data_IF_489243409067
#
_entry.id   IF_489243409067
#
_cell.length_a   1.000
_cell.length_b   1.000
_cell.length_c   1.000
_cell.angle_alpha   90.00
_cell.angle_beta   90.00
_cell.angle_gamma   90.00
#
_symmetry.space_group_name_H-M   'P 1'
#
loop_
_entity.id
_entity.type
_entity.pdbx_description
1 polymer ?
#
# COMPACT_ATOMS: atom_id res chain seq x y z
N UNK A 1 15.08 88.43 16.51
CA UNK A 1 13.96 88.39 15.19
C UNK A 1 13.94 86.50 15.12
N UNK A 2 12.77 86.16 15.74
CA UNK A 2 12.56 85.11 16.09
C UNK A 2 12.08 83.86 15.18
N UNK A 3 12.42 83.04 14.48
CA UNK A 3 12.85 81.86 13.47
C UNK A 3 11.69 80.54 14.38
N UNK A 4 10.40 80.59 14.05
CA UNK A 4 9.82 79.58 14.54
C UNK A 4 9.50 78.15 13.56
N UNK A 5 10.36 77.19 13.35
CA UNK A 5 10.46 75.68 13.00
C UNK A 5 8.90 75.26 13.15
N UNK A 6 8.44 74.70 12.09
CA UNK A 6 7.67 74.00 12.61
C UNK A 6 7.69 72.43 11.94
N UNK A 7 7.53 72.18 13.41
CA UNK A 7 7.85 70.16 13.56
C UNK A 7 6.43 69.63 12.53
N UNK A 8 6.64 69.15 11.84
CA UNK A 8 5.82 67.95 10.67
C UNK A 8 5.88 66.29 11.40
N UNK A 9 4.67 66.56 12.45
CA UNK A 9 3.95 64.84 12.70
C UNK A 9 4.35 64.05 11.82
N UNK A 10 5.56 63.30 11.61
CA UNK A 10 5.45 61.77 10.48
C UNK A 10 4.06 60.91 11.07
N UNK A 11 3.14 60.83 10.85
CA UNK A 11 2.32 60.13 11.47
C UNK A 11 2.62 58.61 10.77
N UNK A 12 2.93 57.39 11.69
CA UNK A 12 3.81 56.17 11.00
C UNK A 12 2.03 55.02 11.24
N UNK A 13 2.20 54.61 10.27
CA UNK A 13 0.58 53.87 9.53
C UNK A 13 1.31 52.38 9.81
N UNK A 14 1.03 52.08 10.82
CA UNK A 14 1.53 50.60 11.17
C UNK A 14 0.13 49.48 10.27
N UNK A 15 0.00 49.15 8.58
CA UNK A 15 -0.34 48.63 8.15
C UNK A 15 -0.67 46.88 8.88
N UNK A 16 -1.33 46.46 9.26
CA UNK A 16 -1.15 45.25 9.99
C UNK A 16 -1.72 44.15 8.95
N UNK A 17 -0.43 43.72 8.32
CA UNK A 17 -1.00 42.87 7.35
C UNK A 17 -1.35 41.57 7.76
N UNK A 18 -3.06 41.08 7.98
CA UNK A 18 -3.13 39.95 8.05
C UNK A 18 -1.90 38.37 6.97
N UNK A 19 -1.18 38.15 7.66
CA UNK A 19 -0.70 36.98 6.97
C UNK A 19 -2.08 36.10 7.32
N UNK A 20 -2.60 35.99 6.10
CA UNK A 20 -3.38 34.58 5.89
C UNK A 20 -2.26 33.15 6.00
N UNK A 21 -2.09 32.39 7.11
CA UNK A 21 -1.69 31.03 7.15
C UNK A 21 -2.61 30.27 6.14
N UNK A 22 -2.29 30.39 4.97
CA UNK A 22 -2.46 28.67 4.02
C UNK A 22 -1.43 28.18 4.34
N UNK A 23 -1.74 26.79 5.13
CA UNK A 23 -1.23 25.71 5.51
C UNK A 23 -0.55 25.45 3.53
N UNK A 24 0.82 26.29 3.09
CA UNK A 24 1.76 25.27 2.26
C UNK A 24 2.03 23.95 2.64
N UNK A 25 1.32 22.97 2.14
CA UNK A 25 1.85 21.49 2.59
C UNK A 25 3.51 21.48 2.14
N UNK A 26 4.70 21.83 3.33
CA UNK A 26 5.68 21.46 3.11
C UNK A 26 6.43 20.44 1.79
N UNK A 27 6.81 20.85 1.67
CA UNK A 27 6.83 20.14 -0.13
C UNK A 27 7.90 19.04 0.52
N UNK A 28 8.17 17.87 0.38
CA UNK A 28 9.53 17.38 0.97
C UNK A 28 10.66 17.81 0.16
N UNK A 29 11.63 17.71 1.50
CA UNK A 29 13.08 18.91 0.73
C UNK A 29 13.59 17.56 -0.17
N UNK A 30 13.38 16.57 -0.57
CA UNK A 30 13.62 15.15 -1.59
C UNK A 30 12.44 15.27 -2.93
N UNK A 31 11.85 15.96 -2.42
CA UNK A 31 10.21 15.92 -4.05
C UNK A 31 10.71 16.85 -4.67
N UNK A 32 11.01 17.07 -6.09
CA UNK A 32 11.78 18.02 -7.35
C UNK A 32 10.06 18.09 -7.99
N UNK A 33 10.07 19.01 -8.54
CA UNK A 33 9.15 19.55 -8.92
C UNK A 33 9.03 19.11 -10.71
N UNK A 34 7.94 18.21 -11.16
CA UNK A 34 8.28 18.07 -12.72
C UNK A 34 8.83 19.56 -13.62
N UNK A 35 8.34 20.69 -12.75
CA UNK A 35 8.81 21.80 -13.98
C UNK A 35 10.02 22.48 -13.43
N UNK A 36 10.70 21.83 -12.59
CA UNK A 36 12.29 22.18 -11.97
C UNK A 36 13.12 22.36 -12.97
N UNK A 37 14.01 23.30 -13.87
CA UNK A 37 15.29 22.94 -14.46
C UNK A 37 15.92 22.16 -14.07
N UNK A 38 16.67 20.95 -14.38
CA UNK A 38 17.56 20.07 -13.66
C UNK A 38 19.10 20.49 -14.71
N UNK A 39 19.10 20.85 -16.03
CA UNK A 39 20.15 21.01 -17.20
C UNK A 39 19.49 21.83 -18.47
N UNK A 40 20.28 22.44 -18.94
CA UNK A 40 20.67 22.90 -20.08
C UNK A 40 21.17 22.36 -21.29
N UNK A 41 20.58 22.08 -22.46
CA UNK A 41 21.51 21.75 -23.55
C UNK A 41 20.99 22.49 -24.67
N UNK A 42 21.65 23.04 -25.47
CA UNK A 42 21.60 23.97 -26.85
C UNK A 42 20.63 25.03 -26.16
N UNK A 43 20.99 25.61 -25.17
CA UNK A 43 20.36 26.97 -24.83
C UNK A 43 18.37 26.62 -24.33
N UNK A 44 18.22 24.97 -24.51
CA UNK A 44 17.45 24.59 -24.00
C UNK A 44 17.06 24.28 -22.63
N UNK A 45 16.01 24.77 -21.75
CA UNK A 45 15.94 24.18 -20.52
C UNK A 45 15.62 22.44 -20.63
N UNK A 46 15.94 21.59 -19.59
CA UNK A 46 15.53 20.07 -19.44
C UNK A 46 15.30 20.17 -17.99
N UNK A 47 13.38 19.72 -18.25
CA UNK A 47 12.82 19.87 -17.07
C UNK A 47 13.13 18.54 -16.20
N UNK A 48 13.04 18.31 -14.91
CA UNK A 48 13.10 17.28 -14.44
C UNK A 48 11.63 16.38 -15.17
N UNK A 49 10.53 16.71 -15.64
CA UNK A 49 9.44 16.01 -16.14
C UNK A 49 10.02 15.43 -17.33
N UNK A 50 10.69 16.21 -17.84
CA UNK A 50 10.94 15.64 -19.53
C UNK A 50 12.29 14.17 -19.05
N UNK A 51 12.96 14.30 -17.99
CA UNK A 51 14.01 13.16 -17.78
C UNK A 51 12.86 12.26 -16.79
N UNK A 52 12.17 12.39 -16.49
CA UNK A 52 11.40 11.26 -15.57
C UNK A 52 10.07 10.57 -16.21
N UNK A 53 9.88 11.33 -17.61
CA UNK A 53 9.24 10.68 -18.84
C UNK A 53 10.12 9.36 -19.69
N UNK A 54 11.40 10.12 -20.09
CA UNK A 54 12.43 9.09 -20.26
C UNK A 54 12.36 7.41 -19.97
N UNK A 55 12.55 8.06 -18.33
CA UNK A 55 12.75 7.25 -17.43
C UNK A 55 11.87 5.97 -17.24
N UNK A 56 10.68 6.43 -17.64
CA UNK A 56 9.04 5.78 -17.12
C UNK A 56 8.95 5.71 -16.09
N UNK A 57 8.99 6.78 -14.77
CA UNK A 57 8.22 6.58 -13.65
C UNK A 57 9.48 6.03 -12.50
N UNK A 58 10.60 5.60 -12.90
CA UNK A 58 11.14 5.18 -12.23
C UNK A 58 12.10 6.21 -10.67
N UNK A 59 12.41 7.42 -11.15
CA UNK A 59 12.91 8.23 -10.66
C UNK A 59 11.49 8.45 -9.28
N UNK A 60 10.55 8.88 -10.01
CA UNK A 60 9.33 8.76 -9.06
C UNK A 60 8.93 7.63 -8.13
N UNK A 61 9.22 6.50 -8.44
CA UNK A 61 9.05 5.14 -7.79
C UNK A 61 10.26 5.24 -6.61
N UNK A 62 11.01 5.61 -7.42
CA UNK A 62 12.60 5.73 -6.15
C UNK A 62 12.35 6.38 -5.01
N UNK A 63 12.07 7.69 -5.66
CA UNK A 63 11.15 8.91 -4.70
C UNK A 63 10.65 8.41 -3.54
N UNK A 64 9.38 8.27 -3.91
CA UNK A 64 8.05 7.09 -3.11
C UNK A 64 8.85 6.49 -1.75
N UNK A 65 9.76 5.80 -2.63
CA UNK A 65 10.45 4.58 -1.73
C UNK A 65 11.35 4.68 -0.54
N UNK A 66 11.87 5.60 -1.32
CA UNK A 66 12.96 6.59 -0.22
C UNK A 66 11.68 7.64 1.19
N UNK A 67 11.12 8.34 0.58
CA UNK A 67 10.25 8.99 1.45
C UNK A 67 9.60 8.01 2.39
N UNK A 68 8.83 7.17 1.75
CA UNK A 68 8.25 6.20 2.95
C UNK A 68 9.38 5.57 3.82
N UNK A 69 10.22 4.65 3.24
CA UNK A 69 11.17 4.22 3.98
C UNK A 69 12.01 4.69 4.94
N UNK A 70 11.81 6.38 4.73
CA UNK A 70 12.44 7.40 6.02
C UNK A 70 11.08 7.79 6.75
N UNK A 71 10.09 7.96 6.60
CA UNK A 71 9.26 7.91 7.27
C UNK A 71 8.75 7.01 8.08
N UNK A 72 8.77 5.60 7.73
CA UNK A 72 8.75 4.39 8.55
C UNK A 72 10.05 3.98 9.79
N UNK A 73 10.74 4.76 8.93
CA UNK A 73 12.35 4.88 10.29
C UNK A 73 12.11 5.50 11.32
N UNK A 74 11.10 7.11 10.76
CA UNK A 74 10.84 7.97 12.05
C UNK A 74 9.81 7.76 12.93
N UNK A 75 8.96 7.12 12.20
CA UNK A 75 7.72 6.65 13.36
C UNK A 75 8.32 5.22 13.86
N UNK A 76 9.35 4.41 13.51
CA UNK A 76 9.57 3.36 14.27
C UNK A 76 10.15 3.83 15.60
N UNK A 77 11.40 4.75 15.34
CA UNK A 77 11.98 5.55 16.35
C UNK A 77 11.02 5.90 17.25
N UNK A 78 10.14 6.83 17.01
CA UNK A 78 8.99 7.82 18.19
C UNK A 78 8.11 6.20 18.72
N UNK A 79 7.87 5.43 17.81
CA UNK A 79 6.90 4.18 18.91
C UNK A 79 8.15 3.87 19.64
N UNK A 80 9.31 3.28 19.65
CA UNK A 80 10.27 2.97 20.10
C UNK A 80 10.81 4.29 21.51
N UNK A 81 11.03 4.77 21.06
CA UNK A 81 11.11 5.68 22.41
C UNK A 81 10.18 5.85 23.04
N UNK A 82 8.94 6.28 22.75
CA UNK A 82 7.41 6.15 23.61
C UNK A 82 7.23 4.79 24.45
N UNK A 83 7.45 3.92 23.52
CA UNK A 83 7.75 2.56 24.73
C UNK A 83 8.36 2.37 25.78
N UNK A 84 9.71 2.42 25.45
CA UNK A 84 10.99 2.62 26.19
C UNK A 84 10.35 3.58 27.35
N UNK A 85 10.08 4.60 26.80
CA UNK A 85 9.59 6.18 28.15
C UNK A 85 8.39 5.26 29.02
N UNK A 86 7.50 4.64 28.16
CA UNK A 86 6.09 4.59 29.25
C UNK A 86 6.71 3.32 30.23
N UNK A 87 7.30 2.21 29.86
CA UNK A 87 7.79 1.44 30.54
C UNK A 87 8.71 1.83 31.71
N UNK A 88 10.08 2.42 31.53
CA UNK A 88 10.67 3.03 32.28
C UNK A 88 9.68 3.88 33.25
N UNK A 89 8.93 4.76 32.99
CA UNK A 89 7.95 5.50 33.69
C UNK A 89 7.12 4.73 34.84
N UNK A 90 6.64 3.58 34.03
CA UNK A 90 5.66 2.30 34.82
C UNK A 90 6.26 1.84 36.02
N UNK A 91 7.65 1.53 35.79
CA UNK A 91 8.86 0.62 36.44
C UNK A 91 9.16 1.60 37.65
N UNK A 92 9.62 2.90 37.69
CA UNK A 92 9.57 4.00 38.23
C UNK A 92 8.56 4.12 39.44
N UNK A 93 7.22 3.89 38.94
CA UNK A 93 6.43 4.20 39.43
C UNK A 93 6.12 3.02 40.80
N UNK A 94 6.49 2.25 40.35
CA UNK A 94 6.39 0.81 41.44
C UNK A 94 7.78 1.06 42.30
N UNK A 95 8.98 1.61 41.85
CA UNK A 95 10.24 1.58 43.02
C UNK A 95 11.23 0.83 42.36
N UNK A 96 10.92 -0.01 40.81
CA UNK A 96 11.66 -1.18 40.52
C UNK A 96 12.96 -0.44 39.43
N UNK A 97 13.66 -1.18 38.64
CA UNK A 97 14.07 -1.20 38.14
C UNK A 97 13.56 -1.69 36.56
N UNK A 98 13.81 -0.98 35.29
CA UNK A 98 13.28 -1.55 34.28
C UNK A 98 13.01 -2.97 33.76
N UNK A 99 14.12 -3.55 34.34
CA UNK A 99 14.72 -5.08 34.48
C UNK A 99 13.73 -5.88 35.24
N UNK A 100 13.78 -5.45 36.64
CA UNK A 100 12.53 -6.17 37.49
C UNK A 100 11.48 -6.12 37.35
N UNK A 101 11.17 -4.72 36.90
CA UNK A 101 9.48 -4.85 36.45
C UNK A 101 9.16 -5.87 35.30
N UNK A 102 10.07 -5.81 34.27
CA UNK A 102 10.10 -6.96 33.22
C UNK A 102 9.97 -8.44 33.92
N UNK A 103 11.36 -8.58 34.37
CA UNK A 103 11.17 -10.17 34.86
C UNK A 103 9.53 -10.28 36.08
N UNK A 104 9.50 -9.33 36.34
CA UNK A 104 8.01 -9.70 37.81
C UNK A 104 7.12 -9.97 37.12
N UNK A 105 6.67 -8.66 36.01
CA UNK A 105 5.21 -8.26 35.63
C UNK A 105 5.02 -9.11 34.37
N UNK A 106 6.00 -9.65 33.88
CA UNK A 106 5.75 -9.55 32.38
C UNK A 106 6.11 -11.61 32.07
N UNK A 107 7.76 -11.35 32.53
CA UNK A 107 7.97 -13.07 32.51
C UNK A 107 7.32 -14.29 33.42
N UNK A 108 7.89 -13.54 34.92
CA UNK A 108 6.89 -14.27 35.81
C UNK A 108 5.33 -15.08 35.32
N UNK A 109 4.36 -13.63 35.29
CA UNK A 109 3.03 -13.54 34.74
C UNK A 109 2.58 -14.62 33.43
N UNK A 110 3.77 -14.82 32.41
CA UNK A 110 3.39 -15.57 31.63
C UNK A 110 3.42 -16.78 31.43
N UNK A 111 1.61 -17.43 31.19
CA UNK A 111 2.16 -19.13 31.59
C UNK A 111 2.36 -20.29 30.78
N UNK A 112 3.33 -20.84 31.24
CA UNK A 112 4.11 -21.79 30.17
C UNK A 112 2.93 -22.40 28.99
N UNK A 113 3.14 -23.01 27.82
CA UNK A 113 2.20 -23.33 26.99
C UNK A 113 1.58 -24.31 27.43
N UNK A 114 0.62 -25.19 27.24
CA UNK A 114 -0.23 -26.11 27.61
C UNK A 114 0.77 -27.09 26.40
N UNK A 115 0.08 -28.55 26.74
CA UNK A 115 0.69 -29.85 25.85
C UNK A 115 0.26 -29.63 24.85
N UNK A 116 -1.04 -29.54 24.64
CA UNK A 116 -1.87 -29.75 23.24
C UNK A 116 -1.73 -28.26 22.77
N UNK A 117 -0.93 -27.07 23.08
CA UNK A 117 -1.07 -25.45 22.44
C UNK A 117 0.75 -26.05 21.71
N UNK A 118 1.76 -26.92 22.63
CA UNK A 118 2.54 -27.86 22.00
C UNK A 118 2.60 -28.34 20.99
N UNK A 119 1.82 -28.93 20.88
CA UNK A 119 1.36 -30.50 19.16
C UNK A 119 0.51 -29.49 18.63
N UNK A 120 -0.37 -28.66 18.75
CA UNK A 120 -0.61 -27.93 17.46
C UNK A 120 0.25 -27.28 16.65
N UNK A 121 1.24 -26.69 17.82
CA UNK A 121 2.26 -25.47 17.09
C UNK A 121 3.01 -26.68 16.10
N UNK A 122 3.04 -27.79 16.81
CA UNK A 122 4.19 -28.80 16.40
C UNK A 122 3.52 -29.40 14.96
N UNK A 123 2.60 -29.75 14.59
CA UNK A 123 1.63 -30.22 13.63
C UNK A 123 1.43 -29.09 12.52
N UNK A 124 1.30 -27.97 13.20
CA UNK A 124 0.82 -27.23 11.88
C UNK A 124 2.23 -26.66 11.20
N UNK A 125 3.68 -26.86 11.67
CA UNK A 125 4.67 -26.67 11.31
C UNK A 125 5.67 -27.86 10.88
N UNK A 126 4.98 -28.72 11.06
CA UNK A 126 5.54 -30.16 11.09
C UNK A 126 6.68 -29.98 9.47
N UNK A 127 6.30 -30.00 8.27
CA UNK A 127 7.18 -30.07 7.55
C UNK A 127 8.35 -28.90 7.08
N UNK A 128 8.15 -28.20 8.47
CA UNK A 128 9.76 -27.07 8.65
C UNK A 128 10.60 -27.45 9.19
N UNK A 129 10.17 -28.40 10.17
CA UNK A 129 10.79 -28.97 11.73
C UNK A 129 11.94 -30.00 11.10
N UNK A 130 12.23 -30.03 9.73
CA UNK A 130 13.37 -31.33 9.07
C UNK A 130 13.51 -32.14 9.47
N UNK A 131 12.01 -33.23 10.10
CA UNK A 131 11.89 -34.24 10.16
C UNK A 131 12.45 -34.81 11.76
N UNK A 132 12.43 -33.71 12.69
CA UNK A 132 12.47 -33.80 14.33
C UNK A 132 11.19 -34.44 14.55
N UNK A 133 11.15 -35.15 15.60
CA UNK A 133 10.01 -35.58 16.36
C UNK A 133 9.62 -34.93 17.59
N UNK A 134 8.07 -34.43 17.69
CA UNK A 134 7.72 -33.79 18.59
C UNK A 134 8.45 -33.61 20.23
N UNK A 135 8.86 -35.01 20.83
CA UNK A 135 9.80 -35.16 22.03
C UNK A 135 11.20 -34.90 21.77
N UNK A 136 11.68 -34.38 20.36
CA UNK A 136 13.09 -33.78 20.30
C UNK A 136 12.83 -32.70 20.67
N UNK A 137 12.06 -31.90 19.95
CA UNK A 137 11.76 -30.33 20.16
C UNK A 137 11.00 -29.51 21.17
N UNK A 138 10.17 -30.54 21.94
CA UNK A 138 9.38 -30.11 22.55
C UNK A 138 10.13 -28.71 23.26
N UNK A 139 10.96 -29.36 24.14
CA UNK A 139 11.71 -27.96 24.93
C UNK A 139 11.84 -26.55 24.21
N UNK A 140 12.15 -26.59 22.82
CA UNK A 140 12.31 -25.31 21.94
C UNK A 140 11.15 -24.79 21.85
N UNK A 141 10.05 -25.88 21.28
CA UNK A 141 8.34 -25.06 21.30
C UNK A 141 8.05 -24.92 22.74
N UNK A 142 8.51 -25.40 23.42
CA UNK A 142 7.80 -24.51 24.68
C UNK A 142 8.28 -22.94 24.93
N UNK A 143 10.11 -23.04 24.67
CA UNK A 143 10.16 -21.85 25.16
C UNK A 143 9.89 -20.71 24.05
N UNK A 144 9.59 -21.22 22.52
CA UNK A 144 9.40 -20.34 21.94
C UNK A 144 8.02 -19.85 21.99
N UNK A 145 6.85 -20.44 22.50
CA UNK A 145 5.44 -20.32 22.78
C UNK A 145 5.44 -19.65 23.81
N UNK A 146 6.38 -19.60 24.81
CA UNK A 146 6.63 -18.78 26.13
C UNK A 146 7.01 -17.29 25.45
N UNK A 147 7.92 -17.16 24.56
CA UNK A 147 8.58 -16.07 24.28
C UNK A 147 7.61 -15.10 23.62
N UNK A 148 6.37 -16.15 22.79
CA UNK A 148 5.76 -15.66 22.09
C UNK A 148 4.26 -14.72 22.63
N UNK A 149 4.30 -15.74 23.70
CA UNK A 149 3.19 -14.88 25.00
C UNK A 149 3.70 -13.69 25.66
N UNK A 150 5.11 -14.10 25.92
CA UNK A 150 5.68 -12.82 26.63
C UNK A 150 5.30 -11.25 25.78
N UNK A 151 5.77 -11.48 24.34
CA UNK A 151 5.59 -10.59 23.02
C UNK A 151 4.12 -10.11 23.12
N UNK A 152 3.32 -10.54 23.22
CA UNK A 152 1.75 -10.61 23.06
C UNK A 152 1.64 -9.79 24.68
N UNK A 153 1.83 -10.06 25.48
CA UNK A 153 1.84 -9.75 26.64
C UNK A 153 2.11 -8.30 27.06
N UNK A 154 3.56 -8.18 26.71
CA UNK A 154 3.85 -6.39 25.91
C UNK A 154 3.43 -5.48 25.19
N UNK A 155 3.20 -6.23 24.18
CA UNK A 155 2.35 -5.39 23.25
C UNK A 155 0.90 -4.58 24.38
N UNK A 156 0.17 -5.60 24.87
CA UNK A 156 -1.22 -5.40 25.30
C UNK A 156 -0.59 -4.37 26.08
N UNK A 157 0.40 -4.19 27.36
CA UNK A 157 0.26 -3.76 28.36
C UNK A 157 1.31 -2.25 27.78
N UNK A 158 1.97 -2.35 26.70
CA UNK A 158 2.26 -1.07 26.24
C UNK A 158 0.79 -0.06 25.43
N UNK A 159 -0.20 -0.72 25.17
CA UNK A 159 -1.10 -0.27 24.61
C UNK A 159 -2.05 0.16 25.30
N UNK A 160 -2.17 -0.17 26.62
CA UNK A 160 -2.79 0.37 27.75
C UNK A 160 -2.32 1.58 28.29
N UNK A 161 -0.79 1.38 28.39
CA UNK A 161 -0.24 2.57 28.92
C UNK A 161 -0.18 3.71 28.17
N UNK A 162 -0.26 3.62 26.66
CA UNK A 162 -0.17 4.71 25.57
C UNK A 162 -1.71 5.15 25.96
N UNK A 163 -3.14 4.33 25.83
CA UNK A 163 -4.21 4.78 26.29
C UNK A 163 -4.06 5.51 27.59
N UNK A 164 -3.76 5.09 28.75
CA UNK A 164 -3.47 5.77 29.81
C UNK A 164 -2.88 7.26 29.64
N UNK A 165 -1.71 7.20 28.98
CA UNK A 165 -1.09 8.58 29.28
C UNK A 165 -1.86 9.37 27.52
N UNK A 166 -2.76 9.64 27.04
CA UNK A 166 -3.00 9.73 25.72
C UNK A 166 -2.63 9.77 24.83
N UNK A 167 -1.38 9.15 24.63
CA UNK A 167 -0.81 9.08 23.45
C UNK A 167 -1.25 9.34 22.00
N UNK A 168 -0.71 9.79 21.21
CA UNK A 168 -0.64 10.34 19.84
C UNK A 168 0.14 10.75 19.29
N UNK A 169 0.41 9.79 17.45
CA UNK A 169 1.32 9.78 16.85
C UNK A 169 1.30 11.10 16.11
N UNK A 170 2.15 12.44 16.17
CA UNK A 170 1.97 13.09 15.41
C UNK A 170 2.55 13.83 14.57
N UNK A 171 2.91 12.56 14.00
CA UNK A 171 4.25 12.69 12.65
C UNK A 171 3.40 12.79 11.52
N UNK A 172 3.87 14.04 10.79
CA UNK A 172 3.30 14.00 9.33
C UNK A 172 3.48 12.89 8.63
N UNK A 173 2.93 12.38 7.86
CA UNK A 173 2.69 11.60 6.47
C UNK A 173 3.94 12.42 5.95
N UNK A 174 4.88 11.85 4.77
CA UNK A 174 5.31 12.20 3.71
C UNK A 174 4.70 12.81 2.72
N UNK A 175 4.67 13.98 1.86
CA UNK A 175 4.22 14.69 0.41
C UNK A 175 4.67 13.62 -0.35
N UNK A 176 3.91 12.23 -0.65
CA UNK A 176 4.26 11.66 -1.93
C UNK A 176 3.58 11.87 -3.25
N UNK A 177 5.08 12.18 -4.03
CA UNK A 177 4.67 12.38 -5.41
C UNK A 177 3.70 11.55 -6.57
N UNK A 178 3.08 11.89 -7.36
CA UNK A 178 1.82 11.24 -7.53
C UNK A 178 1.98 11.18 -9.16
N UNK A 179 2.19 9.80 -9.94
CA UNK A 179 1.43 9.40 -11.25
C UNK A 179 0.15 9.81 -11.51
N UNK A 180 0.08 10.58 -12.91
CA UNK A 180 -0.99 10.42 -13.49
C UNK A 180 -1.35 9.38 -14.13
N UNK A 181 -2.53 8.48 -13.83
CA UNK A 181 -2.82 7.39 -14.37
C UNK A 181 -4.11 7.23 -14.85
N UNK A 182 -4.85 7.12 -15.61
CA UNK A 182 -6.11 6.86 -16.48
C UNK A 182 -6.59 5.78 -15.59
N UNK A 183 -7.87 6.10 -15.10
CA UNK A 183 -9.08 5.24 -14.80
C UNK A 183 -9.88 4.69 -15.22
N UNK A 184 -9.34 4.59 -16.40
CA UNK A 184 -10.15 3.97 -17.56
C UNK A 184 -9.79 1.81 -17.37
N UNK A 185 -11.12 1.09 -17.64
CA UNK A 185 -11.60 -0.21 -17.33
C UNK A 185 -12.33 -0.72 -16.69
N UNK A 186 -12.43 -2.11 -16.23
CA UNK A 186 -13.15 -2.61 -15.71
C UNK A 186 -13.70 -1.62 -14.29
N UNK A 187 -14.63 -1.67 -13.54
CA UNK A 187 -14.48 -0.96 -11.92
C UNK A 187 -15.45 -1.32 -11.28
N UNK A 188 -15.08 -1.62 -10.14
CA UNK A 188 -15.75 -1.94 -9.19
C UNK A 188 -15.86 -1.03 -7.59
N UNK A 189 -17.21 -0.83 -7.05
CA UNK A 189 -17.20 0.47 -5.86
C UNK A 189 -17.19 1.94 -6.68
N UNK A 190 -18.01 2.40 -6.10
CA UNK A 190 -18.63 3.90 -6.81
C UNK A 190 -17.62 4.86 -7.19
N UNK A 191 -18.47 4.99 -8.59
CA UNK A 191 -17.22 5.77 -9.12
C UNK A 191 -16.86 7.72 -8.74
N UNK A 192 -17.55 7.82 -7.81
CA UNK A 192 -17.38 9.39 -7.12
C UNK A 192 -17.01 9.15 -5.71
N UNK A 193 -16.27 7.60 -5.34
CA UNK A 193 -15.25 7.04 -4.36
C UNK A 193 -14.16 7.96 -3.70
N UNK A 194 -14.14 8.81 -3.00
CA UNK A 194 -13.08 9.62 -2.54
C UNK A 194 -11.63 8.89 -3.01
N UNK A 195 -11.27 7.21 -3.04
CA UNK A 195 -9.69 6.76 -3.18
C UNK A 195 -10.33 5.79 -4.45
N UNK A 196 -9.42 6.61 -5.34
CA UNK A 196 -9.17 5.28 -6.69
C UNK A 196 -7.73 4.51 -6.82
N UNK A 197 -8.00 3.00 -7.07
CA UNK A 197 -7.03 2.44 -6.94
C UNK A 197 -7.00 1.73 -8.26
N UNK A 198 -5.92 2.09 -9.24
CA UNK A 198 -5.93 1.64 -10.43
C UNK A 198 -5.02 0.29 -10.07
N UNK A 199 -5.59 -0.91 -10.55
CA UNK A 199 -4.40 -2.28 -10.65
C UNK A 199 -4.07 -2.22 -12.01
N UNK A 200 -2.66 -2.31 -12.27
CA UNK A 200 -2.02 -3.34 -13.17
C UNK A 200 -1.48 -4.82 -13.30
N UNK A 201 -2.09 -5.67 -13.30
CA UNK A 201 -2.31 -6.89 -12.74
C UNK A 201 -2.32 -7.88 -13.87
N UNK A 202 -1.70 -9.05 -13.99
CA UNK A 202 -1.49 -10.53 -14.96
C UNK A 202 -2.39 -11.36 -14.02
N UNK A 203 -3.32 -12.44 -14.88
CA UNK A 203 -4.02 -13.28 -14.19
C UNK A 203 -3.06 -15.13 -14.05
N UNK A 204 -1.88 -15.06 -14.88
CA UNK A 204 -0.72 -15.55 -14.63
C UNK A 204 -0.35 -15.62 -13.27
N UNK A 205 0.07 -14.04 -12.94
CA UNK A 205 1.21 -13.76 -12.13
C UNK A 205 0.87 -14.75 -10.61
N UNK A 206 1.58 -15.22 -9.98
CA UNK A 206 1.62 -15.84 -8.79
C UNK A 206 1.39 -14.82 -7.43
N UNK A 207 2.40 -13.72 -7.61
CA UNK A 207 1.93 -12.44 -6.60
C UNK A 207 0.55 -11.76 -6.73
N UNK A 208 -0.08 -11.62 -8.17
CA UNK A 208 -1.52 -11.04 -8.60
C UNK A 208 -2.17 -12.27 -7.48
N UNK A 209 -2.18 -13.24 -7.65
CA UNK A 209 -3.27 -14.20 -6.90
C UNK A 209 -3.41 -14.13 -5.43
N UNK A 210 -2.04 -13.73 -4.84
CA UNK A 210 -1.84 -13.61 -3.49
C UNK A 210 -2.49 -11.96 -3.04
N UNK A 211 -2.11 -11.04 -3.92
CA UNK A 211 -2.36 -10.15 -4.01
C UNK A 211 -4.17 -9.34 -3.85
N UNK A 212 -4.77 -10.67 -5.03
CA UNK A 212 -6.43 -10.42 -4.94
C UNK A 212 -7.43 -10.56 -3.84
N UNK A 213 -6.29 -11.33 -3.04
CA UNK A 213 -6.99 -11.80 -1.63
C UNK A 213 -7.14 -10.16 -0.70
N UNK A 214 -5.63 -10.14 -0.69
CA UNK A 214 -5.82 -8.68 0.18
C UNK A 214 -6.45 -7.30 -0.97
N UNK A 215 -6.78 -7.01 -1.67
CA UNK A 215 -7.47 -6.13 -2.25
C UNK A 215 -9.15 -6.52 -2.51
N UNK A 216 -9.89 -7.48 -2.05
CA UNK A 216 -10.86 -8.39 -2.10
C UNK A 216 -10.91 -7.68 -0.37
N UNK A 217 -10.26 -7.94 0.55
CA UNK A 217 -10.30 -8.03 1.98
C UNK A 217 -10.86 -6.44 2.18
N UNK A 218 -9.80 -5.46 1.25
CA UNK A 218 -9.66 -3.77 1.42
C UNK A 218 -10.88 -3.58 0.85
N UNK A 219 -11.36 -4.04 0.00
CA UNK A 219 -12.67 -3.32 -1.22
C UNK A 219 -13.94 -3.77 -0.14
N UNK A 220 -13.93 -4.78 0.80
CA UNK A 220 -14.79 -5.14 1.81
C UNK A 220 -14.86 -4.38 2.77
N UNK A 221 -13.63 -3.60 3.60
CA UNK A 221 -13.47 -2.88 4.47
C UNK A 221 -13.66 -1.64 4.73
N UNK A 222 -13.19 -0.98 2.72
CA UNK A 222 -13.40 0.24 2.48
C UNK A 222 -14.86 0.44 1.87
N UNK A 223 -15.52 -0.36 1.88
CA UNK A 223 -17.11 -0.63 0.93
C UNK A 223 -17.63 1.36 0.59
N UNK A 224 -17.95 1.59 -0.32
CA UNK A 224 -18.21 3.10 -0.98
C UNK A 224 -17.30 4.16 -0.72
N UNK A 225 -15.86 3.76 -0.42
CA UNK A 225 -15.01 4.76 0.06
C UNK A 225 -13.97 4.37 -1.10
N UNK A 226 -13.85 2.96 -1.95
CA UNK A 226 -12.51 2.71 -2.35
C UNK A 226 -13.28 2.55 -3.77
N UNK A 227 -12.72 2.91 -5.18
CA UNK A 227 -13.12 2.41 -6.13
C UNK A 227 -11.85 1.61 -6.70
N UNK A 228 -12.03 0.36 -7.36
CA UNK A 228 -10.97 -0.43 -8.01
C UNK A 228 -10.67 -0.15 -9.64
N UNK A 229 -10.53 -0.17 -10.32
CA UNK A 229 -10.04 -0.21 -12.00
C UNK A 229 -9.47 -1.03 -12.29
N UNK A 230 -9.55 -2.41 -12.74
CA UNK A 230 -8.85 -3.09 -13.23
C UNK A 230 -7.79 -3.01 -14.68
N UNK A 231 -6.85 -2.91 -14.97
CA UNK A 231 -5.85 -2.77 -16.62
C UNK A 231 -5.24 -4.40 -16.39
N UNK A 232 -5.07 -4.22 -17.57
CA UNK A 232 -4.26 -5.74 -17.95
C UNK A 232 -2.80 -5.22 -18.21
N UNK A 233 -1.85 -6.36 -17.66
CA UNK A 233 -0.44 -6.00 -17.78
C UNK A 233 0.21 -7.15 -18.05
N UNK A 234 -0.01 -8.16 -18.94
CA UNK A 234 0.50 -9.52 -19.11
C UNK A 234 1.60 -9.76 -19.24
N UNK A 235 2.52 -10.64 -18.32
CA UNK A 235 4.03 -10.78 -18.35
C UNK A 235 4.48 -11.92 -19.76
N UNK A 236 5.48 -11.04 -20.27
CA UNK A 236 6.02 -12.15 -21.49
C UNK A 236 6.36 -13.33 -21.24
N UNK A 237 6.87 -13.72 -19.86
CA UNK A 237 7.30 -14.88 -19.70
C UNK A 237 6.00 -15.40 -19.07
N UNK A 238 5.11 -15.20 -19.01
CA UNK A 238 3.53 -15.97 -18.37
C UNK A 238 2.95 -16.69 -19.82
N UNK A 239 2.81 -17.75 -20.24
CA UNK A 239 2.57 -18.28 -21.21
C UNK A 239 1.30 -18.38 -21.83
N UNK A 240 0.62 -18.00 -20.79
CA UNK A 240 -1.25 -17.97 -21.02
C UNK A 240 -1.65 -16.65 -20.08
N UNK A 241 -0.80 -15.56 -19.87
CA UNK A 241 -1.23 -14.35 -19.61
C UNK A 241 -1.67 -13.29 -20.68
N UNK A 242 -1.46 -13.31 -21.50
CA UNK A 242 -1.47 -12.48 -22.53
C UNK A 242 -3.34 -13.12 -23.17
N UNK A 243 -3.63 -14.40 -23.02
CA UNK A 243 -4.76 -14.49 -23.90
C UNK A 243 -5.94 -14.54 -22.55
N UNK A 244 -5.16 -14.84 -21.18
CA UNK A 244 -6.11 -14.37 -20.06
C UNK A 244 -6.60 -13.23 -19.73
N UNK A 245 -5.58 -12.04 -20.55
CA UNK A 245 -5.77 -10.76 -20.85
C UNK A 245 -7.07 -10.18 -21.66
N UNK A 246 -6.83 -10.72 -22.92
CA UNK A 246 -7.86 -10.64 -23.76
C UNK A 246 -9.24 -11.24 -23.28
N UNK A 247 -9.33 -11.94 -22.90
CA UNK A 247 -10.52 -12.82 -21.85
C UNK A 247 -11.36 -12.38 -21.28
N UNK A 248 -10.59 -11.27 -20.54
CA UNK A 248 -10.79 -10.55 -19.55
C UNK A 248 -11.51 -8.92 -20.34
N UNK A 249 -10.81 -8.66 -21.31
CA UNK A 249 -11.30 -7.52 -22.10
C UNK A 249 -12.32 -7.84 -22.41
N UNK A 250 -12.63 -9.12 -23.39
CA UNK A 250 -13.47 -9.63 -23.74
C UNK A 250 -14.95 -9.52 -22.91
N UNK A 251 -14.62 -10.25 -21.82
CA UNK A 251 -15.71 -10.18 -20.91
C UNK A 251 -16.27 -9.27 -20.41
N UNK A 252 -15.53 -7.78 -20.21
CA UNK A 252 -15.88 -6.24 -19.93
C UNK A 252 -17.16 -5.73 -21.42
N UNK A 253 -16.69 -5.97 -22.32
CA UNK A 253 -17.38 -5.77 -23.56
C UNK A 253 -19.62 -6.37 -23.25
N UNK A 254 -18.95 -7.51 -22.15
CA UNK A 254 -20.59 -7.49 -21.74
C UNK A 254 -20.82 -7.06 -20.79
N UNK A 255 -20.62 -6.37 -19.95
CA UNK A 255 -20.79 -6.06 -19.02
C UNK A 255 -19.83 -5.89 -17.53
N UNK A 256 -19.55 -5.05 -16.73
CA UNK A 256 -18.89 -4.83 -15.88
C UNK A 256 -19.09 -6.30 -14.67
N UNK A 257 -20.01 -6.40 -14.39
CA UNK A 257 -20.53 -7.74 -13.31
C UNK A 257 -20.27 -8.85 -14.06
N UNK A 258 -20.23 -9.01 -15.11
CA UNK A 258 -19.60 -10.68 -16.05
C UNK A 258 -17.78 -10.15 -16.36
N UNK A 259 -17.49 -9.26 -16.14
CA UNK A 259 -16.02 -9.47 -15.81
C UNK A 259 -15.33 -9.17 -14.87
N UNK A 260 -16.13 -9.59 -13.84
CA UNK A 260 -15.32 -9.13 -12.22
C UNK A 260 -15.54 -10.76 -11.92
N UNK A 261 -16.91 -11.26 -12.08
CA UNK A 261 -16.98 -12.60 -12.37
C UNK A 261 -15.96 -13.84 -12.82
N UNK A 262 -15.49 -13.40 -13.89
CA UNK A 262 -14.36 -14.44 -15.11
C UNK A 262 -13.27 -14.08 -14.43
N UNK A 263 -13.01 -12.46 -13.83
CA UNK A 263 -11.54 -11.95 -13.06
C UNK A 263 -11.33 -13.12 -11.81
N UNK A 264 -12.30 -13.05 -11.13
CA UNK A 264 -12.52 -13.71 -9.90
C UNK A 264 -11.63 -15.05 -10.25
N UNK A 265 -12.56 -15.86 -11.14
CA UNK A 265 -12.33 -17.00 -11.53
C UNK A 265 -10.96 -17.65 -12.02
N UNK A 266 -10.13 -16.48 -12.70
CA UNK A 266 -9.23 -16.70 -13.26
C UNK A 266 -7.95 -16.57 -12.32
N UNK A 267 -8.55 -15.76 -11.52
CA UNK A 267 -7.46 -16.01 -10.11
C UNK A 267 -7.50 -16.79 -9.11
N UNK A 268 -8.84 -17.33 -8.89
CA UNK A 268 -8.78 -18.65 -8.22
C UNK A 268 -8.13 -19.72 -9.05
N UNK A 269 -7.97 -19.85 -10.14
CA UNK A 269 -7.70 -20.85 -10.68
C UNK A 269 -6.56 -20.34 -11.73
N UNK A 270 -5.44 -20.26 -11.55
CA UNK A 270 -4.76 -19.59 -12.09
C UNK A 270 -3.40 -20.90 -12.96
N UNK A 271 -3.85 -22.46 -12.23
CA UNK A 271 -3.01 -23.01 -12.66
C UNK A 271 -4.10 -23.79 -14.39
N UNK A 272 -4.95 -23.35 -14.79
CA UNK A 272 -5.72 -23.61 -15.64
C UNK A 272 -6.23 -22.21 -16.51
N UNK A 273 -5.19 -21.67 -17.13
CA UNK A 273 -5.82 -20.23 -17.99
C UNK A 273 -5.57 -20.58 -19.84
N UNK A 274 -5.70 -21.93 -20.23
CA UNK A 274 -5.49 -22.51 -21.37
C UNK A 274 -6.85 -22.26 -22.15
N UNK A 275 -7.10 -21.19 -23.42
CA UNK A 275 -8.37 -21.36 -24.06
C UNK A 275 -9.55 -21.94 -24.10
N UNK A 276 -9.13 -23.26 -23.69
CA UNK A 276 -10.81 -23.80 -23.39
C UNK A 276 -11.12 -23.60 -22.21
N UNK A 277 -10.45 -23.18 -20.84
CA UNK A 277 -10.68 -23.48 -19.28
C UNK A 277 -10.94 -21.87 -19.50
N UNK A 278 -10.51 -20.73 -20.24
CA UNK A 278 -11.23 -19.57 -20.63
C UNK A 278 -12.81 -19.62 -20.85
N UNK A 279 -13.05 -20.54 -21.95
CA UNK A 279 -13.73 -20.39 -21.94
C UNK A 279 -14.73 -21.14 -21.34
N UNK A 280 -14.53 -21.92 -20.91
CA UNK A 280 -15.51 -22.95 -19.33
C UNK A 280 -15.53 -21.71 -18.62
N UNK A 281 -14.78 -20.58 -18.21
CA UNK A 281 -15.04 -19.85 -16.78
C UNK A 281 -16.42 -19.01 -17.53
N UNK A 282 -15.99 -18.45 -18.71
CA UNK A 282 -16.81 -16.80 -19.69
C UNK A 282 -18.10 -18.10 -19.22
N UNK A 283 -18.75 -18.97 -20.00
CA UNK A 283 -19.82 -19.92 -19.62
C UNK A 283 -20.28 -19.45 -18.29
N UNK A 284 -19.74 -20.16 -17.31
CA UNK A 284 -19.73 -20.30 -15.80
C UNK A 284 -20.31 -19.12 -15.34
N UNK A 285 -19.50 -17.97 -15.13
CA UNK A 285 -19.92 -17.08 -15.50
C UNK A 285 -21.23 -15.92 -16.14
N UNK A 286 -21.78 -16.79 -16.92
CA UNK A 286 -23.21 -16.05 -17.91
C UNK A 286 -22.83 -15.31 -18.50
N UNK A 287 -21.24 -14.80 -19.22
CA UNK A 287 -21.33 -14.83 -20.50
C UNK A 287 -21.85 -15.16 -21.86
N UNK A 288 -22.35 -14.67 -22.69
CA UNK A 288 -22.93 -15.05 -24.01
C UNK A 288 -21.29 -15.76 -24.48
N UNK A 289 -21.74 -17.12 -24.45
CA UNK A 289 -20.69 -17.98 -24.88
C UNK A 289 -19.52 -17.68 -26.65
N UNK A 290 -21.05 -17.47 -27.43
CA UNK A 290 -20.73 -17.34 -28.58
C UNK A 290 -19.88 -15.81 -29.39
N UNK A 291 -20.99 -15.10 -28.58
CA UNK A 291 -19.76 -13.55 -28.82
C UNK A 291 -18.46 -14.18 -28.23
N UNK A 292 -18.40 -14.27 -26.57
CA UNK A 292 -17.07 -14.66 -25.94
C UNK A 292 -15.97 -15.15 -26.88
N UNK A 293 -16.28 -16.61 -27.23
CA UNK A 293 -15.20 -17.33 -28.34
C UNK A 293 -14.77 -16.53 -29.38
N UNK A 294 -15.73 -15.81 -30.14
CA UNK A 294 -15.73 -15.53 -31.57
C UNK A 294 -14.24 -13.88 -31.02
N UNK A 295 -14.60 -13.11 -30.39
CA UNK A 295 -13.89 -12.15 -29.54
C UNK A 295 -12.50 -12.79 -29.25
N UNK A 296 -12.39 -13.60 -27.95
CA UNK A 296 -10.97 -14.31 -27.87
C UNK A 296 -9.98 -15.28 -28.75
N UNK A 297 -11.11 -15.62 -29.72
CA UNK A 297 -10.15 -16.89 -31.08
C UNK A 297 -9.96 -15.95 -31.82
N UNK A 298 -10.35 -14.59 -32.30
CA UNK A 298 -10.29 -13.62 -33.53
C UNK A 298 -9.28 -12.31 -32.98
N UNK A 299 -8.86 -12.53 -31.41
CA UNK A 299 -8.01 -11.12 -30.46
C UNK A 299 -8.60 -10.30 -30.89
N UNK A 300 -9.76 -10.10 -30.64
CA UNK A 300 -9.97 -9.02 -30.94
C UNK A 300 -9.61 -8.00 -29.55
N UNK A 301 -9.63 -8.40 -28.92
CA UNK A 301 -9.16 -7.25 -27.71
C UNK A 301 -7.43 -7.12 -27.11
N UNK A 302 -6.75 -7.44 -28.21
CA UNK A 302 -5.56 -7.69 -28.37
C UNK A 302 -4.78 -6.01 -28.34
N UNK A 303 -5.09 -5.35 -29.27
CA UNK A 303 -4.78 -3.64 -28.86
C UNK A 303 -5.23 -3.14 -27.69
N UNK A 304 -6.09 -3.61 -27.15
CA UNK A 304 -7.38 -2.77 -25.59
C UNK A 304 -6.12 -3.22 -24.87
N UNK A 305 -5.39 -4.90 -24.57
CA UNK A 305 -4.32 -5.33 -24.04
C UNK A 305 -3.15 -4.28 -23.82
N UNK A 306 -2.61 -4.12 -25.52
CA UNK A 306 -1.49 -3.54 -25.26
C UNK A 306 -1.08 -2.22 -25.20
N UNK A 307 -2.65 -0.89 -24.95
CA UNK A 307 -2.82 -0.14 -24.31
C UNK A 307 -2.73 0.19 -23.07
N UNK A 308 -3.14 -1.13 -22.50
CA UNK A 308 -3.45 -0.78 -20.92
C UNK A 308 -1.99 -0.98 -20.54
N UNK A 309 -1.30 -2.24 -21.45
CA UNK A 309 0.41 -2.40 -21.05
C UNK A 309 1.45 -1.45 -20.99
N UNK A 310 0.62 -0.51 -22.38
CA UNK A 310 1.97 0.83 -22.56
C UNK A 310 1.50 1.63 -21.50
N UNK A 311 0.16 1.97 -21.64
CA UNK A 311 -0.08 2.70 -20.18
C UNK A 311 0.42 2.48 -18.97
N UNK A 312 0.35 1.51 -18.12
CA UNK A 312 1.37 0.69 -17.57
C UNK A 312 2.93 1.19 -17.53
N UNK A 313 3.54 0.88 -18.38
CA UNK A 313 5.01 0.99 -18.54
C UNK A 313 5.70 2.72 -18.68
N UNK A 314 4.61 3.71 -19.20
CA UNK A 314 4.14 5.11 -19.04
C UNK A 314 4.41 5.89 -17.96
N UNK A 315 3.45 4.63 -17.05
CA UNK A 315 3.55 5.04 -15.43
C UNK A 315 4.73 4.40 -14.79
N UNK A 316 5.61 3.98 -14.94
CA UNK A 316 6.73 3.02 -14.63
C UNK A 316 6.10 1.48 -13.95
N UNK A 317 5.39 1.21 -14.35
CA UNK A 317 5.11 -0.42 -14.06
C UNK A 317 5.99 -1.12 -14.56
N UNK A 318 6.65 -1.73 -14.28
CA UNK A 318 7.50 -2.81 -14.69
C UNK A 318 7.73 -4.25 -14.50
N UNK A 319 6.09 -4.85 -13.50
CA UNK A 319 6.15 -6.12 -13.31
C UNK A 319 4.69 -5.91 -12.52
N UNK A 320 4.21 -6.85 -11.90
CA UNK A 320 2.38 -7.09 -11.54
C UNK A 320 2.95 -8.07 -10.36
N UNK A 321 1.93 -7.47 -9.01
CA UNK A 321 0.52 -6.30 -9.65
C UNK A 321 1.37 -5.14 -9.44
N UNK A 322 1.10 -4.12 -9.55
CA UNK A 322 1.68 -2.73 -9.37
C UNK A 322 -0.17 -1.49 -9.35
N UNK A 323 -0.27 -1.14 -8.58
CA UNK A 323 -1.33 -0.02 -7.97
C UNK A 323 -0.95 1.22 -7.95
N UNK A 324 -2.20 2.02 -8.35
CA UNK A 324 -1.89 3.49 -8.16
C UNK A 324 -3.00 3.91 -7.27
N UNK A 325 -2.57 4.59 -6.28
CA UNK A 325 -3.70 4.79 -4.77
C UNK A 325 -3.83 6.31 -5.15
N UNK A 326 -4.66 6.95 -5.57
CA UNK A 326 -5.38 8.19 -6.24
C UNK A 326 -3.62 8.96 -6.98
N UNK A 327 -2.91 8.02 -7.23
CA UNK A 327 -1.72 8.17 -8.48
C UNK A 327 -0.59 7.68 -7.60
N UNK A 328 -0.63 7.59 -6.06
CA UNK A 328 0.47 7.05 -5.05
C UNK A 328 0.85 5.70 -5.80
N UNK A 329 2.37 5.73 -6.29
CA UNK A 329 2.45 4.25 -6.84
C UNK A 329 2.93 2.88 -5.84
N UNK A 330 1.98 1.83 -5.53
CA UNK A 330 2.31 1.18 -4.98
C UNK A 330 3.05 -0.34 -5.39
N UNK A 331 4.05 -0.69 -5.29
CA UNK A 331 4.56 -1.42 -6.32
C UNK A 331 4.45 -3.33 -5.68
N UNK A 332 4.14 -4.04 -6.53
CA UNK A 332 4.00 -5.17 -5.76
C UNK A 332 2.91 -5.52 -5.19
N UNK A 333 3.39 -7.31 -4.65
CA UNK A 333 2.63 -7.42 -3.67
C UNK A 333 3.07 -7.08 -2.19
N UNK A 334 1.97 -6.14 -1.32
CA UNK A 334 2.25 -5.80 -0.27
C UNK A 334 1.27 -6.39 0.80
N UNK A 335 1.82 -6.29 2.30
CA UNK A 335 1.34 -6.58 3.11
C UNK A 335 -0.29 -5.87 3.73
N UNK A 336 -1.12 -6.30 3.70
CA UNK A 336 -2.29 -5.37 3.80
C UNK A 336 -2.34 -4.30 4.96
N UNK A 337 -1.88 -4.29 5.74
CA UNK A 337 -1.39 -3.03 6.75
C UNK A 337 -0.89 -1.68 5.55
N UNK A 338 0.13 -2.47 4.97
CA UNK A 338 0.73 -1.35 4.01
C UNK A 338 0.14 -0.98 3.24
N UNK A 339 -1.10 -1.07 2.58
CA UNK A 339 -2.31 -1.21 1.51
C UNK A 339 -3.19 -0.43 2.41
N UNK A 340 -3.49 -0.95 3.14
CA UNK A 340 -4.72 -0.41 3.97
C UNK A 340 -4.21 1.33 4.62
N UNK A 341 -3.08 1.83 4.91
CA UNK A 341 -2.35 2.83 5.25
C UNK A 341 -2.27 4.15 4.38
N UNK A 342 -2.16 3.26 2.81
CA UNK A 342 -2.15 4.20 1.81
C UNK A 342 -3.56 4.75 1.55
N UNK A 343 -4.26 3.94 1.59
CA UNK A 343 -6.26 4.09 1.62
C UNK A 343 -6.37 5.50 2.73
N UNK A 344 -6.06 4.44 3.66
CA UNK A 344 -6.43 5.94 4.98
C UNK A 344 -5.98 7.12 4.80
N UNK A 345 -4.19 6.99 4.28
CA UNK A 345 -3.74 8.46 3.74
C UNK A 345 -3.99 9.21 3.27
N UNK A 346 -4.82 8.31 1.47
CA UNK A 346 -5.76 9.12 0.82
C UNK A 346 -7.36 9.68 1.47
N UNK A 347 -8.23 8.99 2.36
CA UNK A 347 -8.80 9.39 2.72
C UNK A 347 -8.97 10.59 4.14
N UNK A 348 -8.10 10.29 4.72
CA UNK A 348 -7.30 12.04 5.61
C UNK A 348 -7.55 12.88 4.81
N UNK A 349 -6.80 12.97 3.64
CA UNK A 349 -6.11 13.95 2.64
C UNK A 349 -7.46 14.75 1.71
N UNK A 350 -8.49 13.83 1.60
CA UNK A 350 -9.27 14.19 0.93
C UNK A 350 -10.61 14.31 1.81
N UNK A 351 -10.83 14.40 3.37
CA UNK A 351 -11.77 14.52 4.44
C UNK A 351 -11.03 15.69 5.06
#
# INVERSE_FOLDING_TARGET
>A
MKSKGKIASLALVLALGACKTGSQAQQSPLAMSAAEQVAVMDGKPITYGDVEKEQGGKLVQAEIKALTELHDIRRNAVEQYVTKRLLEDEAKAKGETLDQWYEKELLASVPGPSDEEMKKFYEQNKSQMGGQTYEQIKDRIAAHLKQQKGREQLTKKVDELKAKHGYQLTLASPSLPRVEVAATGPSRGPENAPVTIVEFSDFQCPYCGREFQVVERLMKEYDGKVRLVFRHFPLDFHPFAQKAAEAGACAADQGGDKFWKLHDRMFTNQQKLAVEDLKGYAKESGLDSARFDKCLDGGEKRAVVEADEKAGQEAGVNGTPAFFVNGIFVNGAVPYEQFKDAVERELKRKG
#
